data_IF_341816095417
#
_entry.id   IF_341816095417
#
_cell.length_a   1.000
_cell.length_b   1.000
_cell.length_c   1.000
_cell.angle_alpha   90.00
_cell.angle_beta   90.00
_cell.angle_gamma   90.00
#
_symmetry.space_group_name_H-M   'P 1'
#
loop_
_entity.id
_entity.type
_entity.pdbx_description
1 polymer ?
#
# COMPACT_ATOMS: atom_id res chain seq x y z
N UNK A 1 -50.06 -37.22 -19.22
CA UNK A 1 -49.37 -36.08 -18.38
C UNK A 1 -49.55 -36.48 -16.89
N UNK A 2 -50.01 -36.92 -16.39
CA UNK A 2 -50.47 -37.01 -14.94
C UNK A 2 -49.16 -37.83 -14.82
N UNK A 3 -49.33 -39.13 -15.00
CA UNK A 3 -47.54 -39.84 -15.23
C UNK A 3 -46.14 -39.71 -15.19
N UNK A 4 -46.53 -38.76 -16.60
CA UNK A 4 -44.53 -38.11 -16.36
C UNK A 4 -44.34 -36.92 -15.62
N UNK A 5 -45.46 -36.23 -14.80
CA UNK A 5 -45.35 -34.97 -13.58
C UNK A 5 -45.11 -35.72 -12.37
N UNK A 6 -45.52 -37.49 -12.11
CA UNK A 6 -45.33 -38.46 -11.25
C UNK A 6 -44.17 -38.39 -11.47
N UNK A 7 -43.04 -39.01 -12.40
CA UNK A 7 -41.92 -39.62 -12.70
C UNK A 7 -40.46 -38.46 -12.23
N UNK A 8 -41.20 -37.35 -12.64
CA UNK A 8 -40.67 -36.07 -12.73
C UNK A 8 -40.34 -36.03 -11.29
N UNK A 9 -41.12 -35.65 -10.25
CA UNK A 9 -41.23 -35.95 -8.55
C UNK A 9 -40.23 -36.17 -8.02
N UNK A 10 -40.61 -37.51 -8.45
CA UNK A 10 -40.24 -38.52 -7.97
C UNK A 10 -38.19 -38.54 -8.57
N UNK A 11 -38.19 -38.50 -9.60
CA UNK A 11 -36.50 -37.66 -10.01
C UNK A 11 -35.84 -37.16 -9.03
N UNK A 12 -36.50 -35.92 -8.40
CA UNK A 12 -36.76 -34.85 -7.89
C UNK A 12 -36.32 -35.38 -6.55
N UNK A 13 -37.15 -36.14 -5.62
CA UNK A 13 -37.24 -36.51 -4.30
C UNK A 13 -36.20 -37.67 -4.47
N UNK A 14 -35.54 -38.35 -5.12
CA UNK A 14 -34.41 -39.20 -5.41
C UNK A 14 -32.99 -38.43 -4.92
N UNK A 15 -33.07 -37.07 -5.63
CA UNK A 15 -31.60 -36.37 -5.78
C UNK A 15 -31.21 -35.78 -4.59
N UNK A 16 -32.19 -35.32 -3.56
CA UNK A 16 -32.66 -34.83 -2.36
C UNK A 16 -32.20 -35.36 -1.26
N UNK A 17 -32.16 -36.97 -1.52
CA UNK A 17 -31.80 -37.87 -0.10
C UNK A 17 -30.10 -38.16 -0.21
N UNK A 18 -29.45 -37.60 -0.91
CA UNK A 18 -27.75 -37.77 -0.50
C UNK A 18 -27.19 -36.98 -0.07
N UNK A 19 -27.72 -36.09 0.75
CA UNK A 19 -27.24 -35.01 1.40
C UNK A 19 -26.99 -35.20 2.72
N UNK A 20 -27.62 -36.38 3.72
CA UNK A 20 -27.55 -36.76 5.01
C UNK A 20 -27.11 -38.05 5.70
N UNK A 21 -25.79 -38.31 5.27
CA UNK A 21 -25.36 -39.55 6.51
C UNK A 21 -24.09 -39.14 7.15
N UNK A 22 -24.07 -39.03 8.25
CA UNK A 22 -23.16 -38.79 8.90
C UNK A 22 -22.24 -39.98 9.17
N UNK A 23 -21.15 -39.23 10.01
CA UNK A 23 -20.03 -39.53 11.07
C UNK A 23 -18.81 -39.95 10.40
N UNK A 24 -18.05 -39.40 11.12
CA UNK A 24 -16.55 -39.89 11.73
C UNK A 24 -15.25 -39.49 10.76
N UNK A 25 -15.01 -38.64 11.99
CA UNK A 25 -13.61 -37.86 11.64
C UNK A 25 -12.31 -38.68 11.24
N UNK A 26 -11.48 -38.07 9.98
CA UNK A 26 -10.10 -37.84 9.77
C UNK A 26 -10.04 -36.59 8.91
N UNK A 27 -8.85 -35.90 9.29
CA UNK A 27 -8.66 -34.96 8.43
C UNK A 27 -7.99 -35.18 7.18
N UNK A 28 -8.79 -35.14 6.12
CA UNK A 28 -7.85 -35.47 4.59
C UNK A 28 -7.78 -34.32 3.95
N UNK A 29 -6.66 -33.65 4.13
CA UNK A 29 -6.14 -32.82 3.07
C UNK A 29 -6.78 -33.09 1.51
N UNK A 30 -6.48 -32.00 0.91
CA UNK A 30 -6.39 -31.72 -0.69
C UNK A 30 -7.72 -32.45 -1.76
N UNK A 31 -8.74 -31.32 -1.38
CA UNK A 31 -9.48 -31.30 -2.58
C UNK A 31 -9.29 -30.06 -3.10
N UNK A 32 -8.61 -29.45 -4.08
CA UNK A 32 -7.97 -28.75 -5.16
C UNK A 32 -9.16 -28.41 -6.06
N UNK A 33 -9.98 -28.07 -5.80
CA UNK A 33 -10.92 -27.87 -7.26
C UNK A 33 -10.38 -26.71 -7.00
N UNK A 34 -9.54 -26.65 -8.45
CA UNK A 34 -8.85 -26.23 -9.18
C UNK A 34 -10.19 -24.62 -9.73
N UNK A 35 -11.03 -24.16 -8.99
CA UNK A 35 -10.95 -22.62 -9.38
C UNK A 35 -9.69 -22.13 -10.34
N UNK A 36 -9.82 -22.22 -10.87
CA UNK A 36 -8.74 -20.89 -12.24
C UNK A 36 -8.92 -19.70 -11.64
N UNK A 37 -8.56 -19.53 -10.26
CA UNK A 37 -8.66 -18.41 -9.64
C UNK A 37 -8.18 -17.29 -10.77
N UNK A 38 -8.93 -16.12 -10.69
CA UNK A 38 -8.72 -15.24 -11.52
C UNK A 38 -6.90 -14.89 -11.59
N UNK A 39 -5.92 -14.57 -12.19
CA UNK A 39 -4.76 -14.51 -12.50
C UNK A 39 -4.47 -12.99 -11.74
N UNK A 40 -3.93 -12.52 -10.96
CA UNK A 40 -4.47 -11.46 -9.92
C UNK A 40 -2.86 -10.49 -10.93
N UNK A 41 -3.02 -9.50 -11.56
CA UNK A 41 -2.65 -8.78 -11.78
C UNK A 41 -2.29 -7.16 -11.56
N UNK A 42 -1.09 -6.95 -11.17
CA UNK A 42 -0.81 -5.84 -10.37
C UNK A 42 -0.24 -4.72 -10.84
N UNK A 43 -0.59 -3.57 -10.75
CA UNK A 43 0.01 -2.45 -11.55
C UNK A 43 0.63 -1.64 -10.52
N UNK A 44 2.38 -1.08 -10.52
CA UNK A 44 2.60 0.01 -9.54
C UNK A 44 2.68 0.95 -10.28
N UNK A 45 2.42 2.80 -9.54
CA UNK A 45 2.63 3.58 -10.24
C UNK A 45 3.65 4.79 -9.11
N UNK A 46 4.83 5.17 -9.74
CA UNK A 46 5.47 6.20 -9.22
C UNK A 46 5.98 7.42 -9.52
N UNK A 47 6.61 8.11 -9.00
CA UNK A 47 6.72 9.27 -9.43
C UNK A 47 7.94 9.66 -9.99
N UNK A 48 8.96 9.07 -9.47
CA UNK A 48 10.81 8.63 -9.97
C UNK A 48 10.73 7.61 -10.08
N UNK A 49 11.74 7.04 -10.63
CA UNK A 49 12.45 5.93 -10.68
C UNK A 49 13.21 5.74 -9.15
N UNK A 50 13.87 4.64 -9.16
CA UNK A 50 15.23 3.53 -8.39
C UNK A 50 16.79 4.62 -8.14
N UNK A 51 16.67 5.57 -8.60
CA UNK A 51 17.25 7.07 -8.30
C UNK A 51 16.85 8.07 -7.07
N UNK A 52 15.24 8.13 -6.83
CA UNK A 52 15.17 8.50 -5.65
C UNK A 52 14.74 7.85 -4.68
N UNK A 53 15.40 7.90 -3.58
CA UNK A 53 15.41 7.03 -2.36
C UNK A 53 13.97 6.80 -1.43
N UNK A 54 12.98 7.28 -1.98
CA UNK A 54 11.75 7.05 -1.62
C UNK A 54 10.88 6.69 -2.57
N UNK A 55 10.96 6.91 -3.34
CA UNK A 55 10.59 5.21 -4.70
C UNK A 55 10.98 4.56 -4.64
N UNK A 56 12.17 4.18 -4.66
CA UNK A 56 12.76 3.01 -4.46
C UNK A 56 12.80 1.79 -3.58
N UNK A 57 11.91 2.62 -2.48
CA UNK A 57 11.38 1.97 -1.41
C UNK A 57 10.56 0.77 -2.00
N UNK A 58 9.50 1.48 -2.40
CA UNK A 58 8.33 1.10 -2.53
C UNK A 58 8.13 0.07 -4.02
N UNK A 59 9.55 0.66 -4.75
CA UNK A 59 10.03 -0.09 -6.24
C UNK A 59 10.52 -1.67 -5.79
N UNK A 60 11.26 -1.37 -4.87
CA UNK A 60 12.03 -3.02 -4.18
C UNK A 60 11.14 -3.46 -3.23
N UNK A 61 9.96 -2.91 -2.46
CA UNK A 61 9.23 -3.66 -1.79
C UNK A 61 8.05 -4.46 -2.84
N UNK A 62 7.38 -3.82 -4.08
CA UNK A 62 6.87 -3.94 -4.84
C UNK A 62 7.28 -5.61 -5.67
N UNK A 63 9.13 -5.13 -5.92
CA UNK A 63 9.17 -6.48 -6.91
C UNK A 63 9.25 -7.51 -5.94
N UNK A 64 9.82 -7.70 -4.38
CA UNK A 64 9.77 -8.33 -3.64
C UNK A 64 8.94 -9.19 -2.99
N UNK A 65 7.34 -8.62 -3.20
CA UNK A 65 6.24 -8.96 -2.87
C UNK A 65 5.69 -9.93 -4.26
N UNK A 66 5.92 -9.61 -5.32
CA UNK A 66 5.20 -9.88 -6.39
C UNK A 66 6.76 -10.95 -6.73
N UNK A 67 7.44 -11.46 -6.43
CA UNK A 67 8.50 -12.27 -6.34
C UNK A 67 7.87 -13.69 -5.78
N UNK A 68 8.08 -13.20 -3.98
CA UNK A 68 7.20 -13.95 -3.17
C UNK A 68 5.75 -14.81 -3.65
N UNK A 69 5.02 -14.22 -4.25
CA UNK A 69 3.47 -14.47 -5.43
C UNK A 69 3.97 -15.25 -6.40
N UNK A 70 5.54 -15.21 -6.56
CA UNK A 70 5.85 -15.94 -7.51
C UNK A 70 5.03 -15.23 -8.96
N UNK A 71 4.79 -14.11 -9.00
CA UNK A 71 4.58 -13.20 -10.32
C UNK A 71 5.59 -12.84 -11.17
N UNK A 72 5.27 -12.63 -12.28
CA UNK A 72 6.62 -12.02 -13.40
C UNK A 72 6.43 -10.92 -13.94
N UNK A 73 7.48 -9.94 -13.95
CA UNK A 73 7.51 -8.70 -14.18
C UNK A 73 7.24 -8.74 -15.63
N UNK A 74 6.28 -7.44 -16.00
CA UNK A 74 5.85 -7.32 -17.56
C UNK A 74 4.90 -8.35 -17.79
N UNK A 75 4.69 -9.28 -17.00
CA UNK A 75 3.63 -10.29 -17.50
C UNK A 75 2.22 -10.22 -16.47
N UNK A 76 2.53 -10.49 -15.34
CA UNK A 76 1.61 -10.16 -14.02
C UNK A 76 1.55 -9.15 -12.94
N UNK A 77 2.80 -8.00 -13.67
CA UNK A 77 2.96 -7.04 -12.67
C UNK A 77 3.68 -5.83 -13.38
N UNK A 78 3.51 -4.73 -13.22
CA UNK A 78 3.50 -3.32 -14.39
C UNK A 78 4.43 -2.38 -13.17
N UNK A 79 5.67 -2.17 -13.24
CA UNK A 79 5.75 -0.94 -12.70
C UNK A 79 5.94 0.09 -13.31
N UNK A 80 5.46 1.47 -13.23
CA UNK A 80 5.40 2.61 -14.11
C UNK A 80 6.00 3.69 -13.54
N UNK A 81 7.54 3.49 -13.60
CA UNK A 81 8.01 4.69 -13.07
C UNK A 81 8.26 6.30 -13.71
N UNK A 82 8.65 7.75 -13.13
CA UNK A 82 8.25 8.81 -13.67
C UNK A 82 7.44 9.45 -14.35
N UNK A 83 6.30 8.96 -13.50
CA UNK A 83 5.07 8.97 -13.51
C UNK A 83 4.61 10.86 -13.31
N UNK A 84 4.37 11.91 -13.52
CA UNK A 84 3.78 13.10 -12.84
C UNK A 84 2.64 13.14 -12.31
N UNK A 85 2.54 13.58 -11.56
CA UNK A 85 1.49 14.28 -11.01
C UNK A 85 0.33 15.16 -11.43
N UNK A 86 0.10 14.56 -12.36
CA UNK A 86 -1.14 15.10 -13.68
C UNK A 86 -1.86 14.41 -13.91
N UNK A 87 -2.24 14.61 -15.17
CA UNK A 87 -3.52 13.75 -15.66
C UNK A 87 -2.50 12.93 -16.15
N UNK A 88 -1.11 12.91 -16.47
CA UNK A 88 -0.38 11.39 -16.89
C UNK A 88 -0.64 9.94 -15.84
N UNK A 89 -1.04 10.72 -14.40
CA UNK A 89 -1.20 9.73 -13.66
C UNK A 89 -2.73 8.80 -13.88
N UNK A 90 -3.67 9.76 -14.57
CA UNK A 90 -4.79 8.95 -14.80
C UNK A 90 -4.60 8.05 -15.79
N UNK A 91 -3.91 8.82 -16.69
CA UNK A 91 -3.37 8.15 -18.46
C UNK A 91 -3.03 6.77 -18.06
N UNK A 92 -1.79 6.66 -16.88
CA UNK A 92 -1.18 5.52 -16.94
C UNK A 92 -1.72 4.36 -16.09
N UNK A 93 -3.27 4.92 -15.01
CA UNK A 93 -3.58 3.78 -14.28
C UNK A 93 -4.55 3.25 -14.80
N UNK A 94 -5.27 4.08 -16.29
CA UNK A 94 -6.25 3.53 -17.35
C UNK A 94 -5.60 2.69 -18.04
N UNK A 95 -4.26 2.70 -18.73
CA UNK A 95 -3.35 1.72 -19.11
C UNK A 95 -3.30 0.28 -18.34
N UNK A 96 -3.11 0.65 -17.23
CA UNK A 96 -2.79 -0.31 -16.32
C UNK A 96 -4.30 -1.62 -16.35
N UNK A 97 -5.15 -0.54 -16.28
CA UNK A 97 -6.50 -1.53 -16.11
C UNK A 97 -6.71 -2.09 -17.34
N UNK A 98 -6.67 -1.59 -18.84
CA UNK A 98 -6.68 -2.38 -19.92
C UNK A 98 -5.65 -2.99 -20.04
N UNK A 99 -4.74 -3.06 -19.62
CA UNK A 99 -3.53 -4.26 -19.23
C UNK A 99 -4.28 -5.49 -18.50
N UNK A 100 -4.92 -5.53 -17.82
CA UNK A 100 -6.18 -6.22 -17.23
C UNK A 100 -5.37 -6.48 -15.43
N UNK A 101 -4.89 -5.41 -14.79
CA UNK A 101 -4.42 -5.08 -13.43
C UNK A 101 -6.19 -5.01 -13.22
N UNK A 102 -5.79 -5.97 -11.72
CA UNK A 102 -7.12 -6.21 -10.93
C UNK A 102 -6.82 -5.38 -9.43
N UNK A 103 -5.15 -4.89 -9.30
CA UNK A 103 -5.03 -4.39 -8.31
C UNK A 103 -3.86 -3.03 -8.64
N UNK A 104 -3.85 -2.08 -8.40
CA UNK A 104 -3.27 -0.14 -8.93
C UNK A 104 -2.55 0.04 -7.60
N UNK A 105 -1.34 0.25 -7.68
CA UNK A 105 -0.95 0.98 -6.16
C UNK A 105 -0.06 2.16 -6.80
N UNK A 106 -0.62 3.89 -6.03
CA UNK A 106 0.76 4.42 -6.64
C UNK A 106 0.86 5.19 -5.51
N UNK A 107 2.35 5.76 -5.48
CA UNK A 107 3.04 6.23 -4.21
C UNK A 107 3.11 7.56 -3.77
N UNK A 108 2.96 8.40 -4.89
CA UNK A 108 3.16 9.79 -4.50
C UNK A 108 1.75 10.65 -4.30
N UNK A 109 2.09 11.86 -3.04
CA UNK A 109 0.62 12.45 -2.61
C UNK A 109 -0.24 12.68 -3.93
N UNK A 110 0.37 13.82 -4.85
CA UNK A 110 -0.55 14.63 -5.85
C UNK A 110 -1.11 13.47 -6.95
N UNK A 111 -0.68 11.97 -7.03
CA UNK A 111 -1.14 11.13 -7.74
C UNK A 111 -3.02 10.48 -6.93
N UNK A 112 -3.24 11.33 -6.16
CA UNK A 112 -4.37 10.61 -5.28
C UNK A 112 -5.51 11.21 -5.83
N UNK A 113 -5.70 12.52 -6.56
CA UNK A 113 -7.18 12.76 -7.25
C UNK A 113 -6.82 11.90 -8.76
N UNK A 114 -6.41 11.61 -9.16
CA UNK A 114 -5.83 11.28 -10.48
C UNK A 114 -6.60 9.79 -10.30
N UNK A 115 -6.13 9.02 -9.18
CA UNK A 115 -6.21 7.25 -8.44
C UNK A 115 -8.12 7.46 -8.54
N UNK A 116 -8.25 8.25 -8.00
CA UNK A 116 -9.74 8.43 -7.37
C UNK A 116 -11.04 8.46 -8.74
N UNK A 117 -10.21 9.18 -9.59
CA UNK A 117 -10.78 9.46 -11.08
C UNK A 117 -10.98 7.88 -11.36
N UNK A 118 -10.05 7.06 -11.65
CA UNK A 118 -9.85 6.16 -12.71
C UNK A 118 -10.62 5.22 -11.62
N UNK A 119 -10.35 4.80 -10.31
CA UNK A 119 -11.49 4.16 -9.52
C UNK A 119 -12.56 4.36 -9.64
N UNK A 120 -13.67 5.65 -9.58
CA UNK A 120 -14.49 5.69 -9.95
C UNK A 120 -15.31 5.07 -11.25
N UNK A 121 -14.21 5.07 -12.46
CA UNK A 121 -14.51 4.17 -13.62
C UNK A 121 -14.52 3.08 -13.34
N UNK A 122 -13.76 2.19 -13.02
CA UNK A 122 -13.34 0.79 -12.83
C UNK A 122 -13.81 0.24 -11.36
N UNK A 123 -14.63 0.48 -10.86
CA UNK A 123 -15.01 -0.23 -9.72
C UNK A 123 -14.82 -1.86 -9.65
N UNK A 124 -14.59 -2.41 -10.24
CA UNK A 124 -13.94 -3.93 -9.99
C UNK A 124 -12.73 -4.09 -10.14
N UNK A 125 -11.73 -2.81 -10.46
CA UNK A 125 -10.36 -2.97 -9.85
C UNK A 125 -10.38 -2.36 -8.63
N UNK A 126 -9.15 -2.37 -8.23
CA UNK A 126 -8.62 -2.06 -6.82
C UNK A 126 -7.51 -1.25 -6.33
N UNK A 127 -8.01 0.09 -6.21
CA UNK A 127 -6.87 1.59 -6.01
C UNK A 127 -6.30 1.65 -4.64
N UNK A 128 -5.24 1.64 -4.55
CA UNK A 128 -4.48 1.58 -3.33
C UNK A 128 -3.30 2.73 -3.60
N UNK A 129 -3.49 3.44 -2.63
CA UNK A 129 -2.83 5.13 -2.95
C UNK A 129 -1.70 5.19 -1.32
N UNK A 130 -0.47 5.24 -1.58
CA UNK A 130 0.22 5.46 -0.34
C UNK A 130 0.10 6.92 -0.53
N UNK A 131 0.26 7.44 1.38
CA UNK A 131 0.08 9.17 1.50
C UNK A 131 -1.14 9.81 1.92
N UNK A 132 -2.22 9.17 0.87
CA UNK A 132 -3.27 10.32 0.46
C UNK A 132 -4.17 9.72 1.85
N UNK A 133 -5.02 10.92 1.75
CA UNK A 133 -6.31 11.07 2.98
C UNK A 133 -7.19 10.59 2.65
N UNK A 134 -8.09 10.71 1.18
CA UNK A 134 -9.78 10.70 0.97
C UNK A 134 -10.29 9.60 0.38
N UNK A 135 -9.46 8.25 1.09
CA UNK A 135 -10.42 6.78 1.40
C UNK A 135 -11.87 6.88 1.66
N UNK A 136 -11.92 7.75 3.07
CA UNK A 136 -12.44 7.38 3.71
C UNK A 136 -13.77 8.71 3.43
N UNK A 137 -13.25 9.32 3.11
CA UNK A 137 -14.22 10.80 2.60
C UNK A 137 -15.02 10.90 0.72
N UNK A 138 -14.22 10.14 0.29
CA UNK A 138 -15.02 9.64 -1.32
C UNK A 138 -15.81 8.24 -0.86
N UNK A 139 -15.58 7.50 -0.21
CA UNK A 139 -16.66 6.54 -0.03
C UNK A 139 -16.24 5.61 -1.01
N UNK A 140 -15.46 5.10 -1.95
CA UNK A 140 -15.51 3.97 -3.07
C UNK A 140 -15.30 2.79 -2.43
N UNK A 141 -15.84 1.53 -3.00
CA UNK A 141 -15.33 0.21 -2.25
C UNK A 141 -14.61 0.22 -2.99
N UNK A 142 -13.56 0.29 -3.15
CA UNK A 142 -12.39 0.26 -4.22
C UNK A 142 -11.18 0.56 -4.11
N UNK A 143 -11.47 1.80 -3.37
CA UNK A 143 -10.20 2.67 -3.46
C UNK A 143 -9.69 2.90 -1.86
N UNK A 144 -8.33 3.12 -1.72
CA UNK A 144 -7.59 2.54 -0.27
C UNK A 144 -6.99 3.47 -0.01
N UNK A 145 -6.66 4.24 1.03
CA UNK A 145 -5.42 4.40 1.98
C UNK A 145 -3.86 3.46 2.54
N UNK A 146 -3.10 3.62 2.37
CA UNK A 146 -2.23 2.85 3.06
C UNK A 146 -1.22 4.08 3.73
N UNK A 147 -1.31 3.45 4.88
CA UNK A 147 -0.22 4.75 5.70
C UNK A 147 0.39 3.88 6.58
N UNK A 148 1.93 4.07 6.46
CA UNK A 148 2.76 3.46 7.81
C UNK A 148 2.51 4.58 9.22
N UNK A 149 2.83 4.18 9.90
CA UNK A 149 3.56 4.73 11.13
C UNK A 149 4.96 5.12 10.98
N UNK A 150 4.81 6.44 10.38
CA UNK A 150 6.08 6.65 9.32
C UNK A 150 6.53 7.62 10.64
N UNK A 151 5.84 8.02 11.72
CA UNK A 151 6.42 9.40 12.98
C UNK A 151 7.36 8.07 13.50
N UNK A 152 7.23 7.09 13.54
CA UNK A 152 7.86 5.89 14.57
C UNK A 152 9.47 6.05 14.15
N UNK A 153 9.26 5.88 12.30
CA UNK A 153 11.02 5.63 11.63
C UNK A 153 11.26 7.12 11.59
N UNK A 154 10.61 8.35 11.63
CA UNK A 154 11.23 9.80 12.44
C UNK A 154 11.79 10.19 13.49
N UNK A 155 10.87 9.42 14.87
CA UNK A 155 11.99 9.43 16.09
C UNK A 155 13.38 8.74 15.99
N UNK A 156 13.16 7.65 15.43
CA UNK A 156 14.61 7.07 15.13
C UNK A 156 15.81 7.53 14.28
N UNK A 157 14.93 8.49 13.60
CA UNK A 157 16.04 8.58 12.65
C UNK A 157 16.35 10.42 13.40
N UNK A 158 15.43 11.06 14.47
CA UNK A 158 15.43 11.78 15.36
C UNK A 158 16.78 11.75 16.29
N UNK A 159 16.78 10.24 16.89
CA UNK A 159 17.59 9.82 17.82
C UNK A 159 19.46 9.93 17.14
N UNK A 160 19.32 9.65 15.74
CA UNK A 160 20.52 9.65 15.18
C UNK A 160 21.18 10.75 14.80
N UNK A 161 20.32 11.87 14.47
CA UNK A 161 20.62 13.16 14.19
C UNK A 161 20.76 13.65 15.71
N UNK A 162 20.27 13.48 17.13
CA UNK A 162 20.65 13.86 18.13
C UNK A 162 22.38 13.13 18.80
N UNK A 163 22.29 11.91 18.23
CA UNK A 163 23.57 10.86 18.52
C UNK A 163 24.79 12.03 17.79
N UNK A 164 24.88 12.67 16.45
CA UNK A 164 25.39 13.22 15.81
C UNK A 164 26.00 14.63 16.35
N UNK A 165 24.66 15.60 16.44
CA UNK A 165 24.72 17.06 17.34
C UNK A 165 25.92 16.55 18.58
N UNK A 166 25.57 15.14 19.93
CA UNK A 166 26.53 15.29 20.85
C UNK A 166 28.11 14.45 20.35
N UNK A 167 28.37 14.15 19.57
CA UNK A 167 29.85 13.98 18.78
C UNK A 167 30.29 15.25 18.24
N UNK A 168 29.48 16.09 17.46
CA UNK A 168 29.48 17.42 17.37
C UNK A 168 30.45 18.57 18.51
N UNK A 169 29.59 18.49 19.41
CA UNK A 169 29.89 18.70 20.88
C UNK A 169 31.18 18.61 21.67
N UNK A 170 31.33 17.06 21.71
CA UNK A 170 32.21 16.14 21.96
C UNK A 170 34.08 16.88 21.00
N UNK A 171 33.33 17.11 19.81
CA UNK A 171 35.03 17.25 18.94
C UNK A 171 34.85 18.91 19.11
N UNK A 172 34.01 19.99 19.90
CA UNK A 172 34.35 20.62 20.30
C UNK A 172 33.94 21.94 18.76
N UNK A 173 33.02 21.56 18.11
CA UNK A 173 32.59 22.60 16.47
C UNK A 173 31.80 23.60 17.31
N UNK A 174 30.81 23.08 18.28
CA UNK A 174 30.25 23.94 19.20
C UNK A 174 29.71 23.96 20.76
N UNK A 175 29.07 24.56 21.21
CA UNK A 175 28.59 24.20 22.50
C UNK A 175 27.14 23.72 22.56
N UNK A 176 27.04 22.83 23.62
CA UNK A 176 25.49 22.41 23.76
C UNK A 176 24.23 23.50 24.04
N UNK A 177 24.58 24.41 24.29
CA UNK A 177 23.61 25.56 24.09
C UNK A 177 23.79 25.62 22.25
N UNK A 178 24.38 25.77 21.89
CA UNK A 178 24.24 26.20 20.11
C UNK A 178 23.98 24.98 19.28
N UNK A 179 23.78 23.97 19.88
CA UNK A 179 23.40 22.58 19.19
C UNK A 179 21.72 22.93 18.22
N UNK A 180 21.64 23.31 17.28
CA UNK A 180 20.29 23.85 16.63
C UNK A 180 20.21 22.96 15.04
N UNK A 181 19.10 22.45 14.92
CA UNK A 181 18.28 21.73 13.85
C UNK A 181 17.65 22.39 12.83
N UNK A 182 17.62 22.33 11.39
CA UNK A 182 16.72 22.72 10.77
C UNK A 182 15.70 21.56 10.31
N UNK A 183 14.81 21.84 10.09
CA UNK A 183 13.61 20.58 9.57
C UNK A 183 12.65 21.06 8.16
N UNK A 184 12.77 20.58 6.77
CA UNK A 184 12.25 21.27 5.78
C UNK A 184 10.96 20.23 6.46
N UNK A 185 9.67 20.74 5.93
CA UNK A 185 7.88 20.41 5.99
C UNK A 185 7.95 20.64 5.00
N UNK A 186 7.71 19.10 3.76
CA UNK A 186 6.88 19.29 3.18
C UNK A 186 5.55 20.07 3.11
N UNK A 187 4.39 20.12 3.21
CA UNK A 187 2.93 20.65 3.96
C UNK A 187 3.03 21.17 5.31
N UNK A 188 2.09 21.49 5.40
CA UNK A 188 1.84 21.76 6.73
C UNK A 188 -0.06 20.82 7.05
N UNK A 189 0.35 19.59 7.12
CA UNK A 189 -0.57 18.41 7.18
C UNK A 189 0.33 17.36 8.55
N UNK A 190 -1.01 17.05 9.30
CA UNK A 190 -0.98 16.66 10.02
C UNK A 190 -0.03 15.73 10.21
N UNK A 191 0.07 14.52 9.36
CA UNK A 191 1.12 13.86 9.01
C UNK A 191 2.77 14.24 9.48
N UNK A 192 2.77 15.52 8.51
CA UNK A 192 4.43 16.20 8.51
C UNK A 192 4.62 16.54 9.75
N UNK A 193 3.71 17.51 10.45
CA UNK A 193 3.38 17.76 11.93
C UNK A 193 4.15 16.75 12.68
N UNK A 194 3.20 15.60 12.35
CA UNK A 194 3.57 14.26 13.17
C UNK A 194 5.11 13.89 13.07
N UNK A 195 5.61 14.17 11.81
CA UNK A 195 6.91 13.27 11.70
C UNK A 195 8.02 14.39 12.08
N UNK A 196 7.92 15.87 11.88
CA UNK A 196 8.94 16.66 12.43
C UNK A 196 8.97 16.50 14.11
N UNK A 197 7.53 16.76 14.97
CA UNK A 197 7.51 16.23 15.80
C UNK A 197 8.32 15.51 16.68
N UNK A 198 8.06 14.26 15.85
CA UNK A 198 8.81 13.01 16.37
C UNK A 198 9.88 12.66 16.22
N UNK A 199 10.77 13.37 15.36
CA UNK A 199 11.87 13.24 14.75
C UNK A 199 12.80 14.59 15.82
N UNK A 200 12.21 15.67 15.71
CA UNK A 200 13.05 16.33 16.86
C UNK A 200 12.89 15.81 18.56
N UNK A 201 11.45 15.37 19.03
CA UNK A 201 11.74 14.31 20.34
C UNK A 201 12.92 13.58 20.44
N UNK A 202 13.00 12.74 19.16
CA UNK A 202 13.99 11.30 19.27
C UNK A 202 15.11 12.41 19.61
N UNK A 203 15.49 13.15 18.47
CA UNK A 203 16.70 14.20 18.74
C UNK A 203 16.48 14.43 20.61
N UNK A 204 15.66 14.59 20.79
CA UNK A 204 16.31 15.67 22.16
C UNK A 204 15.99 14.75 23.20
N UNK A 205 15.57 13.38 23.13
CA UNK A 205 16.13 11.78 24.05
C UNK A 205 17.38 12.30 24.61
N UNK A 206 18.29 12.31 23.43
CA UNK A 206 19.97 11.86 23.46
C UNK A 206 20.72 13.23 23.61
N UNK A 207 20.28 14.56 22.80
CA UNK A 207 20.68 15.89 23.04
C UNK A 207 19.31 16.57 23.55
N UNK A 208 19.34 16.77 24.98
CA UNK A 208 18.36 17.54 25.70
C UNK A 208 18.24 18.92 25.49
N UNK A 209 19.89 19.56 24.91
CA UNK A 209 19.67 21.38 25.04
C UNK A 209 19.66 21.62 23.62
N UNK A 210 18.99 20.58 22.27
CA UNK A 210 18.59 20.65 21.04
C UNK A 210 17.44 21.46 21.07
N UNK A 211 17.58 22.78 19.70
CA UNK A 211 16.45 23.14 19.48
C UNK A 211 16.45 22.63 17.84
N UNK A 212 15.36 23.31 17.32
CA UNK A 212 14.79 22.79 16.03
C UNK A 212 13.75 24.12 15.02
N UNK A 213 14.09 24.87 14.25
CA UNK A 213 13.46 25.02 13.35
C UNK A 213 13.18 24.56 12.23
N UNK A 214 11.32 24.62 11.65
CA UNK A 214 10.92 23.78 10.74
C UNK A 214 10.16 25.14 9.70
#
# INVERSE_FOLDING_TARGET
MKKFLALILALVMALSLVACGGGNDTPNTDDGSDAEGAKVKVGFITLHDENSTYDKNFIDAAKEACANLGLVENEDYFIKTNVGETEQCAEVAADLVDAGCNIIFADSFGHEPYMIEVAKANPEVQFCHSTGTRAHTEGLANYHNAFASIYEGRYLAGIAAGMKLNEMIEAGEFTAEEAKMGYVGAFTYAEVVSGYTSFYLGAKSVCPTVTMDV
#
